data_IF_161299924507
#
_entry.id   IF_161299924507
#
_cell.length_a   1.000
_cell.length_b   1.000
_cell.length_c   1.000
_cell.angle_alpha   90.00
_cell.angle_beta   90.00
_cell.angle_gamma   90.00
#
_symmetry.space_group_name_H-M   'P 1'
#
loop_
_entity.id
_entity.type
_entity.pdbx_description
1 polymer ?
#
# COMPACT_ATOMS: atom_id res chain seq x y z
N UNK A 1 9.39 -34.52 -7.58
CA UNK A 1 10.33 -33.25 -6.82
C UNK A 1 9.33 -32.45 -7.21
N UNK A 2 8.27 -31.87 -5.98
CA UNK A 2 7.34 -31.00 -6.27
C UNK A 2 8.60 -29.80 -5.53
N UNK A 3 8.12 -28.78 -6.85
CA UNK A 3 8.66 -27.36 -6.96
C UNK A 3 7.71 -26.96 -5.86
N UNK A 4 8.11 -26.39 -4.66
CA UNK A 4 7.36 -25.65 -3.42
C UNK A 4 7.44 -24.24 -3.83
N UNK A 5 6.45 -23.98 -3.76
CA UNK A 5 6.10 -22.49 -4.36
C UNK A 5 6.69 -21.43 -2.86
N UNK A 6 7.82 -20.71 -3.58
CA UNK A 6 8.29 -20.64 -1.79
C UNK A 6 8.15 -18.98 -1.67
N UNK A 7 6.85 -19.52 -0.75
CA UNK A 7 6.32 -18.48 -0.34
C UNK A 7 7.03 -17.60 1.12
N UNK A 8 8.13 -16.60 0.54
CA UNK A 8 9.00 -16.11 1.51
C UNK A 8 8.40 -15.26 2.19
N UNK A 9 8.27 -15.02 3.90
CA UNK A 9 7.94 -14.62 5.09
C UNK A 9 7.84 -13.10 4.44
N UNK A 10 7.10 -12.57 5.32
CA UNK A 10 7.00 -10.89 5.04
C UNK A 10 7.93 -10.60 6.67
N UNK A 11 8.67 -9.69 6.15
CA UNK A 11 9.66 -8.89 6.78
C UNK A 11 9.77 -7.78 7.71
N UNK A 12 9.18 -7.71 8.87
CA UNK A 12 9.18 -6.48 9.77
C UNK A 12 10.47 -5.77 9.42
N UNK A 13 9.94 -4.45 9.39
CA UNK A 13 10.87 -3.27 8.50
C UNK A 13 11.07 -3.36 7.17
N UNK A 14 10.79 -3.87 6.49
CA UNK A 14 10.96 -4.19 4.85
C UNK A 14 9.83 -4.16 4.12
N UNK A 15 8.66 -5.59 4.04
CA UNK A 15 7.30 -5.15 4.03
C UNK A 15 6.55 -5.03 4.82
N UNK A 16 6.59 -4.58 5.82
CA UNK A 16 5.80 -3.57 6.70
C UNK A 16 6.51 -2.85 8.01
N UNK A 17 5.58 -2.58 8.84
CA UNK A 17 6.27 -1.82 10.22
C UNK A 17 5.37 -1.40 10.83
N UNK A 18 5.36 -1.27 11.87
CA UNK A 18 4.47 -0.67 13.36
C UNK A 18 4.99 0.87 13.67
N UNK A 19 3.90 1.72 13.43
CA UNK A 19 4.31 2.75 14.00
C UNK A 19 3.05 3.00 14.96
N UNK A 20 3.33 3.33 16.26
CA UNK A 20 1.93 4.12 17.28
C UNK A 20 1.09 2.71 17.20
N UNK A 21 1.45 1.47 17.71
CA UNK A 21 0.34 0.33 17.17
C UNK A 21 -0.26 0.15 15.64
N UNK A 22 0.10 0.63 14.61
CA UNK A 22 -1.06 1.16 13.68
C UNK A 22 0.20 0.23 12.50
N UNK A 23 -0.77 -0.36 11.83
CA UNK A 23 0.56 -1.65 10.46
C UNK A 23 0.74 -0.66 9.30
N UNK A 24 1.39 -0.57 9.39
CA UNK A 24 1.95 0.24 7.92
C UNK A 24 2.77 -0.54 6.69
N UNK A 25 1.85 -0.68 6.01
CA UNK A 25 2.56 -1.98 4.65
C UNK A 25 3.38 -0.41 4.21
N UNK A 26 4.76 -1.42 3.63
CA UNK A 26 5.06 -0.59 2.52
C UNK A 26 5.01 -1.11 0.89
N UNK A 27 5.15 -0.39 -0.10
CA UNK A 27 5.15 -0.66 -1.72
C UNK A 27 5.73 -2.45 -2.02
N UNK A 28 7.21 -2.86 -1.26
CA UNK A 28 7.76 -4.01 -1.33
C UNK A 28 6.60 -5.23 -0.96
N UNK A 29 5.53 -4.65 0.37
CA UNK A 29 4.50 -5.94 0.75
C UNK A 29 3.29 -5.55 -1.24
N UNK A 30 2.84 -4.61 -1.41
CA UNK A 30 1.78 -4.58 -2.50
C UNK A 30 2.60 -5.50 -3.78
N UNK A 31 4.02 -5.34 -3.94
CA UNK A 31 4.36 -6.03 -4.93
C UNK A 31 4.89 -7.05 -4.66
N UNK A 32 4.73 -7.85 -3.55
CA UNK A 32 4.83 -9.63 -3.40
C UNK A 32 3.53 -9.70 -3.78
N UNK A 33 2.43 -9.09 -3.55
CA UNK A 33 1.07 -9.49 -3.38
C UNK A 33 0.53 -9.46 -4.30
N UNK A 34 1.19 -8.63 -5.58
CA UNK A 34 0.53 -8.18 -6.93
C UNK A 34 -0.30 -8.09 -7.26
N UNK A 35 -1.42 -7.86 -6.02
CA UNK A 35 -2.38 -6.92 -6.30
C UNK A 35 -2.77 -5.84 -5.27
N UNK A 36 -3.19 -4.57 -5.96
CA UNK A 36 -3.93 -3.67 -4.97
C UNK A 36 -4.85 -3.73 -4.24
N UNK A 37 -4.74 -3.50 -2.59
CA UNK A 37 -6.39 -3.18 -1.93
C UNK A 37 -6.88 -2.28 -2.23
N UNK A 38 -6.78 -1.63 -2.83
CA UNK A 38 -7.96 -0.01 -3.73
C UNK A 38 -7.93 0.42 -1.67
N UNK A 39 -7.40 0.09 -0.75
CA UNK A 39 -7.53 0.85 0.60
C UNK A 39 -7.45 1.70 0.96
N UNK A 40 -6.45 2.93 -0.27
CA UNK A 40 -5.44 4.18 -0.16
C UNK A 40 -4.35 4.10 1.03
N UNK A 41 -3.71 3.16 0.36
CA UNK A 41 -2.20 2.84 0.93
C UNK A 41 -1.44 4.12 0.82
N UNK A 42 -0.88 5.11 1.88
CA UNK A 42 0.62 5.56 1.05
C UNK A 42 1.65 5.16 0.57
N UNK A 43 1.92 4.42 0.38
CA UNK A 43 2.82 3.76 -0.49
C UNK A 43 2.23 2.08 -1.44
N UNK A 44 1.53 3.11 -2.09
CA UNK A 44 1.18 1.90 -3.19
C UNK A 44 1.29 2.31 -4.36
N UNK A 45 2.05 1.25 -4.69
CA UNK A 45 3.12 1.54 -6.16
C UNK A 45 2.16 1.43 -7.68
N UNK A 46 0.44 0.79 -7.33
CA UNK A 46 -0.14 1.51 -8.30
C UNK A 46 -0.70 3.27 -8.29
N UNK A 47 -0.27 4.14 -7.37
CA UNK A 47 -0.94 5.05 -7.71
C UNK A 47 -1.94 5.46 -7.03
N UNK A 48 -2.57 4.61 -6.14
CA UNK A 48 -4.07 4.97 -5.66
C UNK A 48 -3.73 6.04 -4.58
N UNK A 49 -3.58 6.84 -4.96
CA UNK A 49 -3.44 8.27 -4.36
C UNK A 49 -4.97 8.91 -4.07
N UNK A 50 -5.54 8.80 -3.10
CA UNK A 50 -6.80 9.45 -2.83
C UNK A 50 -6.82 10.71 -2.80
N UNK A 51 -5.66 11.65 -3.27
CA UNK A 51 -5.16 12.84 -3.31
C UNK A 51 -6.09 13.29 -4.79
N UNK A 52 -7.73 13.26 -4.93
CA UNK A 52 -8.11 14.11 -5.75
C UNK A 52 -9.04 14.16 -5.20
N UNK A 53 -9.53 14.61 -4.16
CA UNK A 53 -10.84 15.21 -3.77
C UNK A 53 -11.16 16.31 -2.98
N UNK A 54 -11.52 17.47 -3.97
CA UNK A 54 -12.82 18.55 -3.31
C UNK A 54 -11.08 19.75 -2.90
N UNK A 55 -10.91 20.71 -4.34
CA UNK A 55 -10.45 22.27 -3.64
C UNK A 55 -10.72 22.95 -5.26
N UNK A 56 -11.37 22.86 -6.28
CA UNK A 56 -12.02 24.01 -6.60
C UNK A 56 -13.56 23.79 -6.62
N UNK A 57 -14.05 25.22 -6.22
CA UNK A 57 -15.25 25.22 -6.19
C UNK A 57 -15.76 26.76 -4.97
N UNK A 58 -15.28 27.61 -5.05
CA UNK A 58 -15.71 28.70 -4.57
C UNK A 58 -14.90 30.12 -5.55
N UNK A 59 -15.52 30.69 -6.45
CA UNK A 59 -15.41 31.78 -7.19
C UNK A 59 -17.23 32.79 -6.72
N UNK A 60 -17.34 33.34 -6.86
CA UNK A 60 -18.51 33.86 -6.18
C UNK A 60 -19.10 34.28 -7.21
N UNK A 61 -20.53 34.46 -7.26
CA UNK A 61 -21.50 35.63 -7.92
C UNK A 61 -20.97 37.56 -7.53
#
# INVERSE_FOLDING_TARGET
MEDEPQKRPLKEGKDYYIEDGVWVFTEAYHLKRGYCCESGCRHCPYGFDKKRQSQEGESCE
#
